data_IF_976150206689
#
_entry.id   IF_976150206689
#
_cell.length_a   1.000
_cell.length_b   1.000
_cell.length_c   1.000
_cell.angle_alpha   90.00
_cell.angle_beta   90.00
_cell.angle_gamma   90.00
#
_symmetry.space_group_name_H-M   'P 1'
#
loop_
_entity.id
_entity.type
_entity.pdbx_description
1 polymer ?
#
# COMPACT_ATOMS: atom_id res chain seq x y z
N UNK A 1 23.31 -1.61 -5.11
CA UNK A 1 21.96 -2.37 -5.30
C UNK A 1 21.14 -1.90 -5.33
N UNK A 2 20.32 -0.84 -6.05
CA UNK A 2 18.68 -0.64 -5.63
C UNK A 2 17.93 -1.56 -5.70
N UNK A 3 17.59 -2.27 -4.61
CA UNK A 3 17.04 -3.28 -4.99
C UNK A 3 15.17 -2.77 -4.55
N UNK A 4 14.96 -2.78 -5.85
CA UNK A 4 13.20 -2.09 -6.03
C UNK A 4 12.01 -2.53 -5.04
N UNK A 5 12.36 -4.25 -4.58
CA UNK A 5 11.38 -4.74 -3.68
C UNK A 5 11.52 -4.24 -2.01
N UNK A 6 12.31 -3.65 -1.47
CA UNK A 6 12.55 -3.15 -0.31
C UNK A 6 11.09 -2.20 0.22
N UNK A 7 11.39 -1.59 -0.47
CA UNK A 7 10.39 -0.02 -0.10
C UNK A 7 9.16 -0.75 -0.47
N UNK A 8 8.42 -1.28 -1.34
CA UNK A 8 7.16 -2.01 -0.88
C UNK A 8 6.79 -2.90 -0.28
N UNK A 9 8.02 -3.89 0.30
CA UNK A 9 8.21 -4.74 1.24
C UNK A 9 7.91 -4.01 2.54
N UNK A 10 8.69 -3.02 2.90
CA UNK A 10 8.46 -1.89 3.74
C UNK A 10 7.60 -0.84 4.52
N UNK A 11 6.75 -0.48 2.96
CA UNK A 11 4.87 -0.03 3.18
C UNK A 11 4.54 -1.34 3.31
N UNK A 12 4.53 -2.51 2.51
CA UNK A 12 3.59 -3.41 3.00
C UNK A 12 2.87 -3.71 4.45
N UNK A 13 4.50 -3.80 4.83
CA UNK A 13 4.67 -4.14 6.69
C UNK A 13 3.54 -2.82 7.16
N UNK A 14 3.70 -1.95 6.99
CA UNK A 14 3.85 -0.76 7.93
C UNK A 14 1.98 -0.73 7.68
N UNK A 15 1.57 -0.68 6.47
CA UNK A 15 -0.11 -0.96 6.19
C UNK A 15 -0.15 -2.31 6.38
N UNK A 16 0.06 -3.22 6.77
CA UNK A 16 -0.60 -4.56 7.37
C UNK A 16 -0.32 -4.60 9.20
N UNK A 17 0.90 -4.18 9.39
CA UNK A 17 1.11 -4.65 10.91
C UNK A 17 0.79 -3.34 11.52
N UNK A 18 0.40 -3.10 13.18
CA UNK A 18 0.06 -2.06 13.86
C UNK A 18 1.73 -1.99 14.47
N UNK A 19 2.18 -0.50 15.00
CA UNK A 19 2.96 -0.67 14.56
C UNK A 19 4.14 -0.64 16.32
N UNK A 20 3.20 -1.67 16.82
CA UNK A 20 3.56 -2.22 18.10
C UNK A 20 4.16 -3.79 17.80
N UNK A 21 4.11 -4.06 16.54
CA UNK A 21 4.34 -5.48 16.36
C UNK A 21 5.84 -5.26 15.95
N UNK A 22 6.13 -6.50 16.02
CA UNK A 22 7.92 -6.49 15.98
C UNK A 22 8.31 -6.70 14.34
N UNK A 23 7.56 -7.14 13.81
CA UNK A 23 7.67 -7.08 12.32
C UNK A 23 8.15 -5.40 12.13
N UNK A 24 7.16 -4.61 12.41
CA UNK A 24 7.64 -3.23 12.21
C UNK A 24 8.56 -2.32 12.81
N UNK A 25 9.27 -2.36 13.95
CA UNK A 25 10.14 -1.67 14.86
C UNK A 25 11.17 -1.68 13.92
N UNK A 26 11.84 -2.49 13.21
CA UNK A 26 13.30 -2.24 12.76
C UNK A 26 12.90 -1.20 11.27
N UNK A 27 11.92 -1.02 10.49
CA UNK A 27 11.92 -0.30 9.60
C UNK A 27 11.33 1.38 10.34
N UNK A 28 10.59 1.06 11.19
CA UNK A 28 10.38 2.29 12.32
C UNK A 28 11.28 2.96 12.83
N UNK A 29 12.55 2.60 13.35
CA UNK A 29 13.60 2.50 13.84
C UNK A 29 14.89 2.79 12.56
N UNK A 30 14.55 2.88 11.79
CA UNK A 30 15.26 3.73 10.36
C UNK A 30 14.37 3.83 8.98
N UNK A 31 13.54 4.85 9.65
CA UNK A 31 12.63 5.63 8.56
C UNK A 31 13.16 6.22 7.40
N UNK A 32 14.36 6.79 7.55
CA UNK A 32 15.40 7.35 6.78
C UNK A 32 15.72 6.30 5.55
N UNK A 33 15.86 5.13 5.95
CA UNK A 33 16.54 3.85 5.18
C UNK A 33 15.47 4.29 3.66
N UNK A 34 13.72 4.46 4.21
CA UNK A 34 13.46 5.19 2.67
C UNK A 34 13.73 5.33 1.44
N UNK A 35 13.94 6.58 2.15
CA UNK A 35 14.97 7.39 1.24
C UNK A 35 15.71 7.34 0.30
N UNK A 36 16.14 6.35 0.90
CA UNK A 36 17.57 5.29 -0.04
C UNK A 36 16.94 4.26 -0.43
N UNK A 37 15.92 3.84 -0.14
CA UNK A 37 15.27 2.27 -0.80
C UNK A 37 14.70 2.44 -2.37
N UNK A 38 14.74 3.69 -2.73
CA UNK A 38 14.11 4.13 -4.07
C UNK A 38 14.76 5.43 -4.55
N UNK A 39 14.96 5.12 -6.18
CA UNK A 39 15.44 6.55 -6.83
C UNK A 39 14.28 7.25 -6.66
N UNK A 40 14.50 8.20 -6.20
CA UNK A 40 12.84 9.03 -5.99
C UNK A 40 13.28 11.00 -7.10
N UNK A 41 12.29 10.73 -7.87
CA UNK A 41 12.30 11.97 -8.36
C UNK A 41 12.10 13.03 -8.09
N UNK A 42 10.96 12.81 -6.71
CA UNK A 42 10.65 14.39 -6.14
C UNK A 42 11.55 13.88 -4.57
N UNK A 43 12.75 14.22 -4.72
CA UNK A 43 13.50 13.92 -3.25
C UNK A 43 12.99 14.76 -2.20
N UNK A 44 13.02 16.33 -2.33
CA UNK A 44 12.60 16.96 -1.51
C UNK A 44 11.04 16.53 -0.86
N UNK A 45 10.81 16.33 -1.63
CA UNK A 45 8.91 16.17 -0.99
C UNK A 45 8.77 14.51 0.15
N UNK A 46 9.82 13.84 -0.82
CA UNK A 46 10.18 12.62 0.12
C UNK A 46 10.63 13.05 1.25
N UNK A 47 12.04 13.55 1.40
CA UNK A 47 12.39 13.97 2.73
C UNK A 47 11.49 14.80 3.49
N UNK A 48 10.80 15.57 3.00
CA UNK A 48 10.19 16.19 4.21
C UNK A 48 8.84 15.20 4.81
N UNK A 49 8.51 14.15 3.77
CA UNK A 49 7.68 13.10 4.24
C UNK A 49 7.90 12.34 5.29
N UNK A 50 9.57 11.83 4.99
CA UNK A 50 10.24 10.93 6.04
C UNK A 50 10.46 12.06 7.13
N UNK A 51 11.19 12.80 7.22
CA UNK A 51 11.01 13.57 8.41
C UNK A 51 10.00 14.10 9.33
N UNK A 52 8.54 13.90 9.17
CA UNK A 52 7.26 14.15 9.51
C UNK A 52 7.03 12.43 10.04
N UNK A 53 7.01 11.27 9.49
CA UNK A 53 7.26 10.56 9.51
C UNK A 53 7.99 10.01 10.85
N UNK A 54 9.30 10.37 10.68
CA UNK A 54 10.12 10.48 12.50
C UNK A 54 9.70 10.91 13.39
N UNK A 55 8.83 12.20 13.08
CA UNK A 55 9.02 12.96 14.16
C UNK A 55 7.48 12.70 14.59
N UNK A 56 6.72 11.71 13.67
CA UNK A 56 5.25 11.56 14.00
C UNK A 56 4.78 9.60 14.53
N UNK A 57 6.39 9.11 14.89
CA UNK A 57 6.69 7.75 14.74
C UNK A 57 5.46 6.97 16.17
N UNK A 58 6.06 7.59 16.76
CA UNK A 58 6.05 7.67 18.18
C UNK A 58 4.40 7.80 18.52
N UNK A 59 3.91 8.84 17.68
CA UNK A 59 2.30 8.94 18.14
C UNK A 59 1.20 8.21 17.20
N UNK A 60 1.84 7.33 16.56
CA UNK A 60 1.14 6.22 15.44
C UNK A 60 1.30 5.42 16.66
N UNK A 61 -0.07 4.97 17.34
CA UNK A 61 -0.55 4.02 18.07
C UNK A 61 -1.28 2.79 17.98
N UNK A 62 -1.17 1.28 18.43
CA UNK A 62 -2.26 0.57 18.19
C UNK A 62 -4.07 1.09 18.07
N UNK A 63 -4.16 2.01 18.91
CA UNK A 63 -5.44 2.25 18.75
C UNK A 63 -5.66 3.27 17.41
N UNK A 64 -4.64 3.90 17.00
CA UNK A 64 -5.01 4.84 15.17
C UNK A 64 -4.95 3.28 14.00
N UNK A 65 -4.05 2.50 14.75
CA UNK A 65 -3.65 1.21 13.51
C UNK A 65 -5.30 0.58 13.51
N UNK A 66 -6.05 0.53 14.82
CA UNK A 66 -7.04 -0.01 15.11
C UNK A 66 -8.81 1.04 14.37
N UNK A 67 -8.19 2.13 14.47
CA UNK A 67 -9.63 2.77 13.76
C UNK A 67 -9.23 3.23 12.40
N UNK A 68 -7.99 2.87 12.04
CA UNK A 68 -7.60 3.47 10.27
C UNK A 68 -7.95 1.92 9.54
N UNK A 69 -7.42 0.85 10.04
CA UNK A 69 -7.59 -0.30 9.15
C UNK A 69 -8.20 -1.37 9.80
N UNK A 70 -8.25 -1.40 11.05
CA UNK A 70 -9.53 -2.63 12.12
C UNK A 70 -10.58 -2.66 11.87
N UNK A 71 -11.44 -1.30 11.66
CA UNK A 71 -12.58 -0.63 11.85
C UNK A 71 -13.22 -1.00 13.34
N UNK A 72 -12.64 -0.56 13.91
CA UNK A 72 -13.10 -0.08 15.48
C UNK A 72 -14.09 1.43 15.20
N UNK A 73 -15.13 0.72 14.65
CA UNK A 73 -15.90 2.55 14.00
C UNK A 73 -15.67 2.34 12.20
N UNK A 74 -16.31 3.22 11.89
CA UNK A 74 -16.17 3.24 10.18
C UNK A 74 -15.04 3.69 9.70
N UNK A 75 -14.27 2.63 8.92
CA UNK A 75 -13.30 3.00 8.40
C UNK A 75 -13.02 4.07 7.35
N UNK A 76 -12.78 5.63 7.61
CA UNK A 76 -12.48 6.21 6.55
C UNK A 76 -12.05 6.09 5.36
N UNK A 77 -10.57 5.19 5.45
CA UNK A 77 -10.39 3.96 3.94
C UNK A 77 -10.14 3.11 4.02
N UNK A 78 -11.09 2.40 3.63
CA UNK A 78 -11.01 0.87 4.21
C UNK A 78 -10.58 0.07 2.87
N UNK A 79 -9.02 -0.59 3.58
CA UNK A 79 -7.93 -1.24 3.09
C UNK A 79 -8.20 -2.12 1.94
N UNK A 80 -9.22 -2.68 1.96
CA UNK A 80 -9.35 -3.50 0.45
C UNK A 80 -9.69 -3.10 -0.64
N UNK A 81 -9.18 -3.61 -1.97
CA UNK A 81 -9.64 -3.06 -3.16
C UNK A 81 -10.79 -3.24 -3.75
N UNK A 82 -11.58 -4.14 -3.20
CA UNK A 82 -13.23 -4.52 -3.70
C UNK A 82 -13.79 -3.31 -2.79
N UNK A 83 -13.30 -2.74 -2.08
CA UNK A 83 -14.80 -1.84 -1.27
C UNK A 83 -14.80 -0.46 -2.00
N UNK A 84 -13.96 0.13 -3.07
CA UNK A 84 -13.89 0.81 -3.85
C UNK A 84 -14.34 0.78 -5.40
N UNK A 85 -14.86 -0.87 -5.76
CA UNK A 85 -14.46 -0.91 -7.25
C UNK A 85 -16.41 -1.14 -7.30
N UNK A 86 -17.41 -1.87 -6.00
CA UNK A 86 -18.31 -2.07 -6.34
C UNK A 86 -19.47 -0.77 -5.70
N UNK A 87 -20.58 -0.82 -5.62
CA UNK A 87 -21.67 0.36 -5.53
C UNK A 87 -21.96 -0.23 -3.64
N UNK A 88 -21.86 -1.91 -3.45
CA UNK A 88 -22.37 -1.67 -2.33
C UNK A 88 -21.00 -1.28 -0.90
N UNK A 89 -19.76 -1.36 -1.69
CA UNK A 89 -18.53 -1.35 -0.46
C UNK A 89 -18.24 -2.40 0.01
N UNK A 90 -18.57 -3.75 -0.37
CA UNK A 90 -18.15 -4.76 -0.01
C UNK A 90 -16.91 -5.71 0.17
N UNK A 91 -16.54 -5.96 0.91
CA UNK A 91 -15.35 -6.74 1.03
C UNK A 91 -15.25 -8.17 0.11
N UNK A 92 -14.31 -8.59 -0.48
CA UNK A 92 -14.47 -10.24 -0.86
C UNK A 92 -15.27 -9.95 -2.42
N UNK A 93 -15.46 -8.74 -2.76
CA UNK A 93 -16.14 -8.80 -4.09
C UNK A 93 -15.60 -9.78 -5.58
N UNK A 94 -16.29 -9.26 -6.55
CA UNK A 94 -15.66 -9.39 -8.13
C UNK A 94 -13.74 -9.36 -8.30
N UNK A 95 -13.86 -7.88 -7.90
CA UNK A 95 -12.01 -7.62 -7.74
C UNK A 95 -11.38 -8.32 -7.20
N UNK A 96 -11.93 -8.82 -6.36
CA UNK A 96 -11.07 -9.86 -4.87
C UNK A 96 -10.88 -11.13 -5.92
N UNK A 97 -12.03 -11.88 -6.26
CA UNK A 97 -11.62 -12.92 -6.84
C UNK A 97 -11.23 -13.25 -8.09
N UNK A 98 -10.80 -11.89 -9.18
CA UNK A 98 -10.18 -12.09 -10.14
C UNK A 98 -8.84 -11.77 -9.52
N UNK A 99 -8.25 -11.01 -8.63
CA UNK A 99 -7.22 -11.06 -7.88
C UNK A 99 -6.57 -12.33 -7.35
N UNK A 100 -7.02 -13.08 -6.70
CA UNK A 100 -6.60 -14.80 -6.60
C UNK A 100 -6.65 -15.27 -7.49
N UNK A 101 -7.10 -15.22 -8.82
CA UNK A 101 -6.92 -15.94 -10.19
C UNK A 101 -5.45 -15.36 -10.43
N UNK A 102 -5.07 -14.54 -10.44
CA UNK A 102 -4.05 -13.29 -10.52
C UNK A 102 -2.98 -14.34 -9.98
N UNK A 103 -2.92 -14.19 -8.15
CA UNK A 103 -2.18 -14.97 -7.95
C UNK A 103 -1.77 -16.14 -7.87
N UNK A 104 -2.39 -16.93 -8.10
CA UNK A 104 -2.43 -18.39 -8.12
C UNK A 104 -2.00 -18.86 -9.61
N UNK A 105 -2.04 -17.91 -10.88
CA UNK A 105 -1.36 -17.59 -12.10
C UNK A 105 -0.02 -17.65 -12.31
N UNK A 106 0.49 -16.80 -11.34
CA UNK A 106 1.84 -16.06 -11.34
C UNK A 106 2.35 -16.58 -9.94
N UNK A 107 1.92 -18.01 -9.27
CA UNK A 107 2.42 -18.81 -8.20
C UNK A 107 3.07 -17.73 -6.80
N UNK A 108 1.99 -16.62 -6.55
CA UNK A 108 2.50 -15.92 -5.10
C UNK A 108 1.13 -16.66 -4.51
N UNK A 109 1.10 -17.33 -3.22
CA UNK A 109 0.84 -17.55 -2.36
C UNK A 109 1.14 -17.14 -0.75
N UNK A 110 -0.17 -16.69 -0.36
CA UNK A 110 -0.08 -16.14 1.30
C UNK A 110 -0.41 -17.06 2.39
N UNK A 111 0.05 -17.29 3.28
CA UNK A 111 -0.84 -18.14 4.23
C UNK A 111 -1.19 -17.28 5.28
N UNK A 112 -2.00 -16.22 4.53
CA UNK A 112 -2.94 -15.50 5.46
C UNK A 112 -4.72 -15.96 5.22
N UNK A 113 -5.09 -15.77 6.46
CA UNK A 113 -6.39 -16.89 6.47
C UNK A 113 -7.34 -15.40 6.88
N UNK A 114 -7.25 -15.02 7.35
CA UNK A 114 -8.29 -13.81 8.52
C UNK A 114 -8.24 -12.60 7.79
N UNK A 115 -7.98 -12.78 6.70
CA UNK A 115 -7.92 -11.32 5.55
C UNK A 115 -7.64 -11.24 4.16
N UNK A 116 -9.19 -10.46 3.39
CA UNK A 116 -8.80 -11.02 2.11
C UNK A 116 -7.39 -10.67 1.35
N UNK A 117 -7.16 -10.68 0.27
CA UNK A 117 -5.46 -11.08 -0.25
C UNK A 117 -5.64 -9.23 -1.23
N UNK A 118 -6.59 -8.94 -1.30
CA UNK A 118 -6.95 -7.11 -1.96
C UNK A 118 -6.52 -6.12 -0.92
N UNK A 119 -5.86 -6.91 0.61
CA UNK A 119 -5.57 -5.69 1.15
C UNK A 119 -4.79 -4.97 0.74
N UNK A 120 -4.59 -3.84 0.72
CA UNK A 120 -3.43 -2.76 0.01
C UNK A 120 -2.14 -3.62 0.83
N UNK A 121 -1.63 -3.10 1.92
CA UNK A 121 -0.22 -3.61 2.79
C UNK A 121 -0.14 -5.47 2.15
N UNK A 122 -1.57 -6.63 1.91
CA UNK A 122 -0.70 -7.68 1.29
C UNK A 122 -0.19 -7.53 -0.51
N UNK A 123 -1.01 -6.92 -1.21
CA UNK A 123 -0.55 -6.26 -2.35
C UNK A 123 0.63 -5.11 -2.45
N UNK A 124 1.14 -4.66 -1.42
CA UNK A 124 2.51 -4.38 -1.49
C UNK A 124 3.72 -5.06 -1.35
N UNK A 125 3.31 -5.82 -0.49
CA UNK A 125 4.10 -7.75 -0.96
C UNK A 125 4.29 -8.31 -1.97
N UNK A 126 2.94 -8.72 -2.29
CA UNK A 126 2.75 -8.94 -3.53
C UNK A 126 3.76 -8.71 -5.05
N UNK A 127 3.39 -7.00 -5.42
CA UNK A 127 4.23 -5.90 -5.75
C UNK A 127 5.89 -6.19 -5.38
N UNK A 128 6.12 -6.67 -4.24
CA UNK A 128 7.62 -6.67 -4.17
C UNK A 128 8.22 -8.40 -4.65
N UNK A 129 7.17 -9.33 -4.43
CA UNK A 129 7.62 -10.85 -4.65
C UNK A 129 7.68 -10.74 -6.17
N UNK A 130 6.96 -10.12 -6.82
CA UNK A 130 6.96 -9.56 -8.43
C UNK A 130 8.02 -9.34 -8.99
N UNK A 131 8.65 -8.12 -8.29
CA UNK A 131 9.65 -7.25 -8.65
C UNK A 131 11.27 -8.85 -8.74
N UNK A 132 10.85 -9.17 -7.10
CA UNK A 132 12.17 -10.20 -6.94
C UNK A 132 11.90 -10.88 -8.22
N UNK A 133 10.85 -11.64 -8.50
CA UNK A 133 10.85 -12.32 -9.64
C UNK A 133 11.55 -12.00 -10.74
N UNK A 134 11.47 -10.68 -11.01
CA UNK A 134 11.39 -10.53 -12.16
C UNK A 134 10.56 -10.24 -13.64
N UNK A 135 9.17 -10.99 -13.42
CA UNK A 135 8.33 -11.19 -14.52
C UNK A 135 7.83 -9.67 -14.37
N UNK A 136 7.81 -9.21 -15.68
CA UNK A 136 7.50 -7.78 -15.57
C UNK A 136 6.21 -7.54 -16.06
N UNK A 137 5.34 -9.15 -16.98
CA UNK A 137 4.73 -8.91 -17.60
C UNK A 137 3.50 -8.97 -16.41
N UNK A 138 3.61 -9.70 -15.50
CA UNK A 138 2.55 -9.81 -14.31
C UNK A 138 3.10 -8.71 -13.41
N UNK A 139 3.99 -8.00 -13.41
CA UNK A 139 3.90 -6.99 -12.85
C UNK A 139 2.96 -5.66 -13.19
N UNK A 140 3.37 -5.48 -14.69
CA UNK A 140 2.21 -4.70 -15.49
C UNK A 140 1.21 -4.85 -15.21
N UNK A 141 0.86 -6.10 -15.34
CA UNK A 141 -0.78 -6.77 -14.93
C UNK A 141 -1.14 -6.33 -13.59
N UNK A 142 -0.35 -6.91 -12.71
CA UNK A 142 -1.09 -6.64 -11.12
C UNK A 142 -1.03 -5.02 -10.24
N UNK A 143 -0.39 -4.43 -11.43
CA UNK A 143 -0.59 -2.57 -11.25
C UNK A 143 -1.24 -2.33 -11.84
N UNK A 144 -1.66 -2.10 -13.33
CA UNK A 144 -3.11 -1.89 -14.37
C UNK A 144 -4.53 -2.80 -13.66
N UNK A 145 -4.33 -3.70 -13.61
CA UNK A 145 -5.21 -4.28 -13.42
C UNK A 145 -6.17 -4.77 -12.22
N UNK A 146 -5.06 -4.63 -11.10
CA UNK A 146 -5.26 -4.95 -9.68
C UNK A 146 -4.95 -3.93 -8.42
N UNK A 147 -4.02 -3.18 -8.26
CA UNK A 147 -3.63 -2.12 -7.53
C UNK A 147 -4.10 -0.55 -8.19
N UNK A 148 -3.45 -0.25 -9.01
CA UNK A 148 -3.85 1.14 -9.51
C UNK A 148 -4.99 1.77 -9.95
N UNK A 149 -5.91 0.86 -9.77
CA UNK A 149 -7.14 1.23 -10.56
C UNK A 149 -8.14 1.85 -9.54
N UNK A 150 -7.71 1.60 -7.79
CA UNK A 150 -8.17 2.21 -6.86
C UNK A 150 -7.61 2.63 -5.96
N UNK A 151 -6.25 2.50 -5.82
CA UNK A 151 -5.11 2.92 -4.46
C UNK A 151 -4.63 4.07 -4.68
N UNK A 152 -4.71 5.01 -5.23
CA UNK A 152 -4.64 6.38 -5.72
C UNK A 152 -5.76 7.20 -4.19
N UNK A 153 -7.44 6.61 -4.62
CA UNK A 153 -8.22 7.12 -3.76
C UNK A 153 -8.84 6.62 -2.64
N UNK A 154 -7.70 5.06 -2.14
CA UNK A 154 -7.58 4.59 -1.06
C UNK A 154 -6.64 5.83 -0.39
N UNK A 155 -5.52 6.04 -1.01
CA UNK A 155 -4.83 6.65 0.17
C UNK A 155 -4.69 8.77 -0.21
N UNK A 156 -5.74 8.94 -1.22
CA UNK A 156 -5.84 10.21 -1.11
C UNK A 156 -7.02 10.25 0.46
N UNK A 157 -7.92 9.13 0.46
CA UNK A 157 -8.96 9.15 1.52
C UNK A 157 -8.26 9.07 2.86
N UNK A 158 -6.88 8.03 2.80
CA UNK A 158 -6.20 8.07 4.47
C UNK A 158 -5.10 8.82 4.20
N UNK A 159 -4.65 9.64 3.64
CA UNK A 159 -3.86 11.25 3.59
C UNK A 159 -4.79 12.17 3.91
N UNK A 160 -6.40 11.75 3.97
CA UNK A 160 -7.33 13.07 4.38
C UNK A 160 -7.43 12.86 6.37
N UNK A 161 -7.00 11.47 6.64
CA UNK A 161 -7.40 11.23 7.85
C UNK A 161 -6.83 12.65 8.94
N UNK A 162 -7.89 12.40 9.94
CA UNK A 162 -7.45 12.91 11.19
C UNK A 162 -7.07 12.71 12.62
N UNK A 163 -6.88 11.21 12.43
CA UNK A 163 -6.56 10.36 13.61
C UNK A 163 -5.13 10.12 13.60
N UNK A 164 -4.39 10.22 12.84
CA UNK A 164 -2.61 10.18 12.41
C UNK A 164 -2.44 10.96 11.64
N UNK A 165 -1.14 11.13 11.59
CA UNK A 165 0.03 12.52 11.19
C UNK A 165 1.28 11.38 10.05
N UNK A 166 0.92 10.35 10.80
CA UNK A 166 2.10 9.21 10.55
C UNK A 166 1.62 8.76 9.66
N UNK A 167 0.07 8.27 9.75
CA UNK A 167 -0.55 7.19 8.69
C UNK A 167 -1.19 8.06 7.44
N UNK A 168 -1.01 9.29 7.27
CA UNK A 168 -1.06 10.56 6.47
C UNK A 168 -0.34 10.79 5.36
N UNK A 169 0.95 10.39 6.06
CA UNK A 169 2.36 10.70 5.55
C UNK A 169 3.23 9.49 5.07
N UNK A 170 2.46 8.35 5.69
CA UNK A 170 2.83 7.26 4.85
C UNK A 170 2.01 7.21 3.57
N UNK A 171 0.60 7.34 4.02
CA UNK A 171 -0.25 6.96 2.31
C UNK A 171 0.61 8.41 1.43
N UNK A 172 0.69 9.70 1.72
CA UNK A 172 1.46 10.38 0.95
C UNK A 172 2.57 9.92 0.54
N UNK A 173 3.69 9.24 1.39
CA UNK A 173 5.03 8.69 0.52
C UNK A 173 4.24 7.17 -0.55
N UNK A 174 3.45 6.30 -0.18
CA UNK A 174 2.85 5.20 -1.13
C UNK A 174 2.73 5.79 -2.21
N UNK A 175 2.11 7.35 -2.24
CA UNK A 175 1.06 7.60 -3.72
C UNK A 175 2.43 8.22 -4.38
N UNK A 176 3.08 8.85 -4.07
CA UNK A 176 4.47 9.24 -4.62
C UNK A 176 4.85 7.98 -5.00
N UNK A 177 5.18 6.76 -4.44
CA UNK A 177 6.24 5.81 -4.77
C UNK A 177 5.43 5.05 -6.01
N UNK A 178 4.49 4.72 -5.85
CA UNK A 178 2.95 4.39 -6.94
C UNK A 178 3.20 5.24 -8.19
N UNK A 179 2.67 6.39 -8.07
CA UNK A 179 2.56 7.52 -9.13
C UNK A 179 4.32 7.47 -10.01
N UNK A 180 5.17 7.34 -9.30
CA UNK A 180 6.58 7.09 -9.81
C UNK A 180 6.87 5.97 -10.67
N UNK A 181 5.96 5.22 -9.63
CA UNK A 181 6.44 3.47 -10.16
C UNK A 181 5.51 3.64 -12.16
N UNK A 182 4.03 3.96 -11.59
CA UNK A 182 3.40 3.97 -12.59
C UNK A 182 4.19 5.14 -14.08
N UNK A 183 4.78 5.87 -14.03
CA UNK A 183 5.57 6.75 -15.18
C UNK A 183 6.20 6.18 -15.90
N UNK A 184 7.37 5.51 -14.61
CA UNK A 184 8.70 4.79 -15.05
C UNK A 184 8.07 3.56 -15.99
N UNK A 185 6.87 2.95 -15.48
CA UNK A 185 7.09 1.95 -16.59
C UNK A 185 5.86 2.08 -17.89
N UNK A 186 5.30 3.88 -17.69
CA UNK A 186 4.77 4.05 -18.99
C UNK A 186 3.39 3.59 -19.22
N UNK A 187 2.62 3.47 -17.95
CA UNK A 187 1.22 2.79 -17.90
C UNK A 187 0.36 3.99 -17.71
N UNK A 188 -1.06 3.77 -18.76
CA UNK A 188 -2.00 4.51 -18.75
C UNK A 188 -2.96 3.70 -18.13
N UNK A 189 -3.57 3.98 -16.70
CA UNK A 189 -4.79 3.63 -16.53
C UNK A 189 -5.73 4.02 -16.91
N UNK A 190 -7.12 3.13 -17.47
CA UNK A 190 -8.23 3.87 -17.99
C UNK A 190 -9.08 4.12 -16.44
N UNK A 191 -9.35 5.09 -16.64
CA UNK A 191 -10.40 5.82 -15.06
C UNK A 191 -11.48 4.62 -15.05
N UNK A 192 -11.53 4.03 -13.65
CA UNK A 192 -12.55 3.02 -13.72
C UNK A 192 -13.82 3.63 -12.88
N UNK A 193 -15.33 3.75 -12.75
CA UNK A 193 -15.66 3.96 -11.75
C UNK A 193 -15.49 3.75 -10.26
N UNK A 194 -15.07 4.25 -9.16
CA UNK A 194 -15.38 4.33 -8.04
C UNK A 194 -16.20 4.58 -6.92
N UNK A 195 -17.03 4.04 -5.83
CA UNK A 195 -18.24 4.10 -5.34
C UNK A 195 -17.53 4.46 -3.98
N UNK A 196 -16.64 5.07 -3.46
CA UNK A 196 -15.78 5.24 -2.30
C UNK A 196 -14.96 6.28 -2.69
#
# INVERSE_FOLDING_TARGET
MNNLAILPRALGALFYYAPDEEINLATLNSLESLAHAYQWQELESVNNLITSLEQHRYSATKYNFSLLFEGQGSLLAPPWGSVYQNRDNLVMGDSTAAYYQFLNRVGIDFEIKNQPLDHFGLMMWAMALLIEEGNQVALIEFLSVHLLPWSSRYLELLASNTDSQFYADLASLAALFLNQVKEEIGLNIEPIKLYK
#
